data_IF_240786823904
#
_entry.id   IF_240786823904
#
_cell.length_a   1.000
_cell.length_b   1.000
_cell.length_c   1.000
_cell.angle_alpha   90.00
_cell.angle_beta   90.00
_cell.angle_gamma   90.00
#
_symmetry.space_group_name_H-M   'P 1'
#
loop_
_entity.id
_entity.type
_entity.pdbx_description
1 polymer ?
#
# COMPACT_ATOMS: atom_id res chain seq x y z
N UNK A 1 -13.03 16.93 3.47
CA UNK A 1 -12.71 16.07 2.22
C UNK A 1 -12.09 14.73 2.54
N UNK A 2 -13.04 13.88 3.76
CA UNK A 2 -12.31 12.87 3.91
C UNK A 2 -13.09 11.23 2.90
N UNK A 3 -13.56 11.96 1.94
CA UNK A 3 -13.93 10.65 1.27
C UNK A 3 -12.58 9.94 0.31
N UNK A 4 -11.90 10.64 -0.62
CA UNK A 4 -11.41 9.90 -1.48
C UNK A 4 -9.86 9.20 -0.76
N UNK A 5 -9.55 10.01 0.37
CA UNK A 5 -8.23 8.70 0.79
C UNK A 5 -9.05 7.61 1.71
N UNK A 6 -10.25 7.81 1.62
CA UNK A 6 -11.04 6.81 2.31
C UNK A 6 -11.16 5.69 1.33
N UNK A 7 -11.59 6.07 0.38
CA UNK A 7 -12.18 5.50 -1.23
C UNK A 7 -10.86 4.72 -1.76
N UNK A 8 -10.00 5.14 -1.78
CA UNK A 8 -8.33 4.63 -2.41
C UNK A 8 -7.91 3.45 -0.77
N UNK A 9 -7.99 3.53 0.06
CA UNK A 9 -7.92 3.02 0.87
C UNK A 9 -8.87 1.42 1.30
N UNK A 10 -9.77 1.88 1.04
CA UNK A 10 -10.65 0.96 1.01
C UNK A 10 -10.73 0.11 -0.53
N UNK A 11 -10.43 0.47 -1.42
CA UNK A 11 -9.94 -0.37 -2.87
C UNK A 11 -9.19 -0.77 -2.81
N UNK A 12 -7.92 -0.23 -2.32
CA UNK A 12 -6.78 -1.03 -2.10
C UNK A 12 -6.91 -2.28 -1.04
N UNK A 13 -7.48 -2.08 0.01
CA UNK A 13 -7.96 -3.15 0.93
C UNK A 13 -8.27 -4.28 0.30
N UNK A 14 -9.55 -3.77 -0.05
CA UNK A 14 -10.26 -4.87 -1.37
C UNK A 14 -9.22 -5.34 -2.20
N UNK A 15 -8.37 -5.06 -3.02
CA UNK A 15 -7.28 -5.55 -3.69
C UNK A 15 -6.78 -6.54 -2.75
N UNK A 16 -6.00 -6.42 -2.06
CA UNK A 16 -5.55 -7.02 -1.17
C UNK A 16 -5.68 -8.91 -0.60
N UNK A 17 -7.24 -8.25 0.15
CA UNK A 17 -8.00 -9.07 0.68
C UNK A 17 -8.33 -10.30 -0.71
N UNK A 18 -8.33 -9.90 -2.17
CA UNK A 18 -8.29 -10.85 -3.20
C UNK A 18 -7.18 -11.44 -3.54
N UNK A 19 -6.05 -10.77 -3.03
CA UNK A 19 -4.86 -11.52 -3.35
C UNK A 19 -4.47 -12.59 -2.90
N UNK A 20 -4.13 -13.69 -3.88
CA UNK A 20 -3.69 -15.21 -3.44
C UNK A 20 -2.48 -15.29 -2.36
N UNK A 21 -1.49 -14.23 -2.84
CA UNK A 21 -0.28 -14.06 -3.10
C UNK A 21 0.41 -13.63 -1.37
N UNK A 22 -0.84 -12.67 -1.02
CA UNK A 22 -0.77 -11.69 0.07
C UNK A 22 0.02 -10.50 -0.04
N UNK A 23 0.24 -10.06 -1.13
CA UNK A 23 0.59 -8.75 -1.98
C UNK A 23 0.02 -8.58 -3.04
N UNK A 24 -0.09 -7.18 -3.33
CA UNK A 24 -0.52 -6.70 -5.06
C UNK A 24 0.33 -5.52 -5.26
N UNK A 25 0.39 -4.91 -6.74
CA UNK A 25 0.85 -4.43 -7.61
C UNK A 25 0.16 -3.50 -8.10
N UNK A 26 0.72 -2.05 -7.98
CA UNK A 26 -0.02 -1.23 -8.71
C UNK A 26 0.80 -0.36 -9.22
N UNK A 27 0.15 0.23 -10.25
CA UNK A 27 0.82 1.52 -10.94
C UNK A 27 0.42 2.66 -10.30
N UNK A 28 1.49 3.72 -9.59
CA UNK A 28 1.27 4.81 -8.88
C UNK A 28 0.38 5.91 -9.83
N UNK A 29 0.07 5.72 -11.37
CA UNK A 29 -0.56 6.81 -11.98
C UNK A 29 -1.55 6.53 -12.39
N UNK A 30 -2.05 5.20 -12.65
CA UNK A 30 -2.88 4.96 -13.26
C UNK A 30 -3.80 4.53 -12.29
N UNK A 31 -3.41 4.24 -10.65
CA UNK A 31 -4.21 4.39 -9.67
C UNK A 31 -4.89 6.08 -9.25
N UNK A 32 -3.91 7.21 -9.48
CA UNK A 32 -4.14 8.62 -9.46
C UNK A 32 -4.98 8.94 -10.70
N UNK A 33 -5.03 8.57 -12.05
CA UNK A 33 -6.05 8.51 -12.62
C UNK A 33 -7.23 8.01 -12.90
N UNK A 34 -7.46 6.70 -12.27
CA UNK A 34 -8.63 5.96 -11.68
C UNK A 34 -9.47 6.60 -11.07
N UNK A 35 -8.99 7.19 -9.72
CA UNK A 35 -9.05 8.27 -9.14
C UNK A 35 -9.37 9.76 -8.95
N UNK A 36 -8.75 10.22 -10.13
CA UNK A 36 -9.16 11.76 -10.69
C UNK A 36 -8.15 12.84 -9.84
N UNK A 37 -6.72 12.08 -9.12
CA UNK A 37 -5.92 12.79 -8.25
C UNK A 37 -4.86 12.70 -9.01
N UNK A 38 -4.27 13.56 -7.85
CA UNK A 38 -2.52 13.68 -7.96
C UNK A 38 -1.69 12.39 -7.93
N UNK A 39 -0.67 11.92 -8.13
CA UNK A 39 -0.17 11.01 -8.12
C UNK A 39 0.73 10.98 -6.23
N UNK A 40 1.15 12.32 -5.39
CA UNK A 40 1.02 12.48 -4.69
C UNK A 40 -0.01 11.91 -3.26
N UNK A 41 -1.39 12.14 -3.89
CA UNK A 41 -2.24 12.14 -3.07
C UNK A 41 -2.31 10.45 -2.82
N UNK A 42 -1.68 9.40 -3.42
CA UNK A 42 -1.68 8.04 -3.83
C UNK A 42 -0.62 7.70 -2.93
N UNK A 43 0.53 8.46 -2.78
CA UNK A 43 1.70 8.70 -1.91
C UNK A 43 1.55 8.64 -0.44
N UNK A 44 0.13 9.66 -0.13
CA UNK A 44 -0.31 10.58 1.48
C UNK A 44 -1.21 9.36 1.80
N UNK A 45 -1.77 8.68 0.86
CA UNK A 45 -2.24 7.30 1.38
C UNK A 45 -1.77 6.15 1.80
N UNK A 46 -1.31 5.86 0.83
CA UNK A 46 -0.01 4.59 1.39
C UNK A 46 1.23 5.13 2.63
N UNK A 47 1.32 6.04 2.46
CA UNK A 47 1.90 6.74 4.20
C UNK A 47 1.46 7.22 4.93
N UNK A 48 -0.08 6.84 5.20
CA UNK A 48 -0.24 6.93 6.35
C UNK A 48 -1.64 5.82 6.56
N UNK A 49 -1.87 4.97 5.92
CA UNK A 49 -3.11 4.10 6.16
C UNK A 49 -2.37 2.75 5.67
N UNK A 50 -0.93 2.50 5.22
CA UNK A 50 -0.51 0.94 4.85
C UNK A 50 1.40 0.98 5.14
N UNK A 51 0.93 1.03 6.78
CA UNK A 51 2.24 1.30 7.67
C UNK A 51 2.86 -0.06 8.06
N UNK A 52 3.55 -0.49 8.43
CA UNK A 52 3.96 -1.04 9.37
C UNK A 52 3.53 -1.21 10.76
N UNK A 53 2.77 -0.11 10.98
CA UNK A 53 2.37 -0.44 12.46
C UNK A 53 0.75 -0.89 11.90
N UNK A 54 0.16 -1.03 10.81
CA UNK A 54 -0.86 -1.10 10.56
C UNK A 54 -0.66 -2.79 10.03
N UNK A 55 0.04 -3.65 9.80
CA UNK A 55 -0.05 -4.39 9.69
C UNK A 55 0.70 -4.72 7.50
N UNK A 56 1.42 -3.39 7.11
CA UNK A 56 1.44 -3.06 5.93
C UNK A 56 2.97 -3.31 5.35
N UNK A 57 3.65 -3.87 4.80
CA UNK A 57 4.89 -3.14 4.10
C UNK A 57 5.08 -2.76 2.30
N UNK A 58 5.25 -1.89 2.22
CA UNK A 58 5.36 -1.37 1.01
C UNK A 58 6.52 -1.21 0.53
N UNK A 59 6.94 -1.64 -1.00
CA UNK A 59 7.71 -1.61 -1.64
C UNK A 59 7.49 -0.70 -3.01
N UNK A 60 8.29 0.00 -3.57
CA UNK A 60 8.02 0.83 -5.12
C UNK A 60 9.81 0.76 -5.84
N UNK A 61 9.42 0.27 -7.21
CA UNK A 61 10.49 0.67 -8.39
C UNK A 61 10.14 2.10 -9.25
N UNK A 62 11.07 2.64 -9.19
CA UNK A 62 11.05 3.59 -9.71
C UNK A 62 11.59 3.42 -11.75
N UNK A 63 10.89 4.38 -12.77
CA UNK A 63 11.48 3.95 -14.13
C UNK A 63 10.11 4.28 -14.95
N UNK A 64 10.49 3.57 -15.85
CA UNK A 64 9.33 3.38 -17.30
C UNK A 64 8.19 2.52 -16.50
N UNK A 65 8.94 1.65 -16.33
CA UNK A 65 8.01 0.13 -15.49
C UNK A 65 8.35 -0.02 -14.03
N UNK A 66 7.67 1.24 -13.84
CA UNK A 66 7.69 1.24 -12.12
C UNK A 66 6.58 1.19 -11.48
N UNK A 67 6.41 0.50 -10.04
CA UNK A 67 5.50 -0.04 -9.52
C UNK A 67 5.44 0.32 -8.22
N UNK A 68 4.15 -0.02 -7.16
CA UNK A 68 4.29 0.22 -5.94
C UNK A 68 3.75 -1.21 -5.13
N UNK A 69 4.08 -1.70 -4.74
CA UNK A 69 3.68 -3.19 -4.23
C UNK A 69 3.35 -2.89 -2.92
N UNK A 70 2.25 -3.70 -2.52
CA UNK A 70 1.70 -3.56 -1.06
C UNK A 70 1.80 -4.98 -0.41
N UNK A 71 2.81 -5.39 0.84
CA UNK A 71 2.72 -6.56 1.02
C UNK A 71 1.88 -6.54 2.46
N UNK A 72 0.89 -7.64 2.62
CA UNK A 72 0.49 -7.87 3.91
C UNK A 72 1.13 -8.81 4.58
N UNK A 73 1.44 -8.29 6.37
CA UNK A 73 2.48 -9.00 6.82
C UNK A 73 1.89 -9.70 7.41
N UNK A 74 1.52 -11.26 7.20
CA UNK A 74 0.45 -12.15 7.84
C UNK A 74 1.15 -12.24 9.38
N UNK A 75 -0.44 -12.41 9.97
CA UNK A 75 -0.36 -12.12 11.39
C UNK A 75 0.50 -13.38 12.36
N UNK A 76 1.88 -13.82 12.46
CA UNK A 76 2.96 -14.20 12.91
C UNK A 76 3.37 -13.30 13.55
N UNK A 77 3.10 -13.29 14.80
CA UNK A 77 3.54 -11.75 15.53
C UNK A 77 5.32 -12.11 15.06
N UNK A 78 5.65 -13.11 15.70
CA UNK A 78 7.23 -13.37 15.58
C UNK A 78 7.76 -12.50 14.33
N UNK A 79 7.46 -12.60 13.09
CA UNK A 79 7.77 -12.19 11.72
C UNK A 79 7.63 -10.33 11.67
N UNK A 80 6.18 -9.96 12.54
CA UNK A 80 5.75 -8.47 12.95
C UNK A 80 7.05 -7.96 13.73
N UNK A 81 7.54 -8.29 14.69
CA UNK A 81 8.37 -7.97 15.43
C UNK A 81 9.46 -7.50 14.91
N UNK A 82 10.32 -8.67 13.89
CA UNK A 82 11.07 -8.55 13.19
C UNK A 82 11.60 -7.77 12.09
N UNK A 83 10.23 -7.42 11.68
CA UNK A 83 9.99 -6.19 10.58
C UNK A 83 10.38 -4.87 10.98
N UNK A 84 9.22 -4.69 12.18
CA UNK A 84 9.91 -3.33 12.63
C UNK A 84 10.89 -3.00 13.62
N UNK A 85 11.58 -3.85 14.46
CA UNK A 85 13.16 -3.85 13.97
C UNK A 85 14.25 -3.63 13.20
N UNK A 86 14.09 -4.01 12.25
CA UNK A 86 14.84 -3.73 10.60
C UNK A 86 14.51 -2.22 10.61
N UNK A 87 13.48 -1.48 10.69
CA UNK A 87 13.35 -0.19 10.29
C UNK A 87 13.46 0.88 11.50
N UNK A 88 14.58 0.52 12.82
CA UNK A 88 14.78 1.36 13.57
C UNK A 88 16.51 1.80 12.97
#
# INVERSE_FOLDING_TARGET
MAGLTSDIEKFLKALLENAQEGFVEIGRNDLATRFECSPSQINYVLSTRFTPYNGYLIESKRGGNGFIRIITIVEDEDDYINILLKFR
#
